data_IF_491316182120
#
_entry.id   IF_491316182120
#
_cell.length_a   1.000
_cell.length_b   1.000
_cell.length_c   1.000
_cell.angle_alpha   90.00
_cell.angle_beta   90.00
_cell.angle_gamma   90.00
#
_symmetry.space_group_name_H-M   'P 1'
#
loop_
_entity.id
_entity.type
_entity.pdbx_description
1 polymer ?
#
# COMPACT_ATOMS: atom_id res chain seq x y z
N UNK A 1 11.41 -3.54 4.90
CA UNK A 1 10.33 -2.24 4.63
C UNK A 1 9.29 -2.43 5.82
N UNK A 2 7.99 -2.85 6.07
CA UNK A 2 7.97 -2.78 7.01
C UNK A 2 7.37 -4.11 8.45
N UNK A 3 7.42 -5.22 8.51
CA UNK A 3 7.37 -5.73 9.30
C UNK A 3 5.87 -6.79 9.60
N UNK A 4 5.20 -6.26 8.67
CA UNK A 4 3.97 -6.15 8.84
C UNK A 4 3.72 -7.40 7.74
N UNK A 5 2.47 -8.37 8.48
CA UNK A 5 2.14 -9.44 7.29
C UNK A 5 0.75 -9.03 6.95
N UNK A 6 0.90 -8.27 6.25
CA UNK A 6 -0.98 -7.96 5.24
C UNK A 6 -1.47 -9.01 4.96
N UNK A 7 -2.73 -8.42 4.76
CA UNK A 7 -3.96 -9.03 4.41
C UNK A 7 -4.55 -8.37 3.26
N UNK A 8 -4.44 -8.69 2.16
CA UNK A 8 -4.91 -7.22 0.86
C UNK A 8 -6.49 -7.45 0.82
N UNK A 9 -6.76 -6.23 0.83
CA UNK A 9 -8.36 -6.12 0.64
C UNK A 9 -8.61 -5.39 -0.82
N UNK A 10 -9.21 -4.29 -1.19
CA UNK A 10 -9.63 -3.90 -2.56
C UNK A 10 -7.58 -2.98 -3.50
N UNK A 11 -8.06 -3.21 -4.46
CA UNK A 11 -7.11 -2.39 -5.43
C UNK A 11 -7.46 -1.15 -5.65
N UNK A 12 -6.16 -0.24 -5.11
CA UNK A 12 -6.23 0.82 -5.88
C UNK A 12 -5.44 1.28 -7.11
N UNK A 13 -6.39 2.70 -7.25
CA UNK A 13 -5.60 2.92 -8.63
C UNK A 13 -3.98 2.81 -8.70
N UNK A 14 -3.69 2.18 -10.03
CA UNK A 14 -2.49 2.15 -10.29
C UNK A 14 -1.53 3.68 -10.71
N UNK A 15 -0.58 3.86 -10.04
CA UNK A 15 0.16 4.71 -10.58
C UNK A 15 1.39 4.75 -11.62
N UNK A 16 1.74 5.75 -12.73
CA UNK A 16 2.59 5.62 -13.41
C UNK A 16 3.29 7.26 -13.64
N UNK A 17 4.75 6.68 -13.06
CA UNK A 17 5.57 7.75 -12.94
C UNK A 17 6.93 7.40 -13.28
N UNK A 18 8.22 8.38 -13.54
CA UNK A 18 9.16 8.13 -13.70
C UNK A 18 9.96 8.40 -12.43
N UNK A 19 10.89 7.40 -12.38
CA UNK A 19 11.89 7.28 -11.09
C UNK A 19 13.20 7.03 -12.09
N UNK A 20 13.95 7.91 -11.67
CA UNK A 20 15.78 7.62 -12.00
C UNK A 20 15.79 7.53 -13.56
N UNK A 21 15.26 8.64 -14.26
CA UNK A 21 14.82 8.33 -15.86
C UNK A 21 14.59 7.29 -16.05
N UNK A 22 13.60 6.31 -15.77
CA UNK A 22 13.10 4.99 -15.86
C UNK A 22 11.57 5.15 -15.51
N UNK A 23 10.70 4.99 -16.86
CA UNK A 23 9.09 4.47 -16.33
C UNK A 23 9.19 3.55 -15.14
N UNK A 24 7.99 3.84 -14.43
CA UNK A 24 7.73 3.01 -13.32
C UNK A 24 6.32 3.15 -13.22
N UNK A 25 5.50 1.62 -12.99
CA UNK A 25 4.09 1.54 -13.17
C UNK A 25 4.22 0.51 -11.73
N UNK A 26 3.14 1.10 -10.86
CA UNK A 26 2.97 0.68 -8.83
C UNK A 26 1.13 0.41 -9.18
N UNK A 27 1.44 -0.50 -8.83
CA UNK A 27 0.36 -1.18 -8.23
C UNK A 27 -0.36 -1.10 -6.50
N UNK A 28 -0.96 -1.04 -6.12
CA UNK A 28 -1.34 -0.33 -4.63
C UNK A 28 -2.92 -1.14 -4.08
N UNK A 29 -2.62 -1.50 -3.01
CA UNK A 29 -3.61 -2.15 -2.52
C UNK A 29 -4.06 -1.61 -0.90
N UNK A 30 -4.90 -1.50 -0.61
CA UNK A 30 -5.52 -0.91 0.63
C UNK A 30 -5.32 -2.21 1.20
N UNK A 31 -5.06 -2.87 2.75
CA UNK A 31 -4.28 -3.55 3.08
C UNK A 31 -4.75 -3.57 4.97
N UNK A 32 -4.90 -4.70 5.37
CA UNK A 32 -5.11 -4.92 6.95
C UNK A 32 -3.70 -5.75 7.69
N UNK A 33 -3.43 -5.11 8.37
CA UNK A 33 -2.75 -6.05 9.91
C UNK A 33 -3.10 -7.39 9.76
N UNK A 34 -2.54 -8.15 9.52
CA UNK A 34 -2.81 -9.51 10.18
C UNK A 34 -1.88 -10.31 11.13
N UNK A 35 -0.50 -9.78 11.47
CA UNK A 35 0.50 -10.21 12.07
C UNK A 35 1.76 -9.06 11.91
N UNK A 36 2.35 -8.48 12.90
CA UNK A 36 3.40 -7.97 13.00
C UNK A 36 4.20 -8.51 13.58
N UNK A 37 5.76 -8.66 13.09
CA UNK A 37 6.82 -8.51 14.34
C UNK A 37 7.28 -6.92 14.39
N UNK A 38 8.59 -7.31 15.30
CA UNK A 38 9.10 -6.00 15.56
C UNK A 38 10.08 -5.45 14.54
N UNK A 39 9.89 -4.22 14.06
CA UNK A 39 10.30 -3.72 13.07
C UNK A 39 11.72 -2.97 13.41
N UNK A 40 12.85 -3.50 12.36
CA UNK A 40 14.17 -3.43 12.36
C UNK A 40 14.56 -2.74 11.45
N UNK A 41 15.17 -1.36 11.51
CA UNK A 41 15.64 -0.35 10.45
C UNK A 41 16.98 -1.15 9.86
N UNK A 42 16.69 -0.44 8.69
CA UNK A 42 17.63 -0.97 7.36
C UNK A 42 18.21 0.31 6.52
N UNK A 43 19.41 -0.15 5.72
CA UNK A 43 19.61 1.39 4.92
C UNK A 43 18.62 1.82 4.14
N UNK A 44 17.48 1.08 3.99
CA UNK A 44 16.31 1.77 2.99
C UNK A 44 15.00 2.32 3.74
N UNK A 45 14.92 1.87 4.92
CA UNK A 45 13.49 2.21 5.84
C UNK A 45 14.55 2.19 7.56
N UNK A 46 13.93 3.71 8.18
CA UNK A 46 14.95 4.15 9.02
C UNK A 46 13.85 3.99 10.08
N UNK A 47 12.15 4.44 10.09
CA UNK A 47 11.18 4.44 10.69
C UNK A 47 9.86 3.23 10.52
N UNK A 48 9.16 3.62 11.31
CA UNK A 48 7.61 3.42 10.78
C UNK A 48 6.62 3.99 12.08
N UNK A 49 5.92 4.30 11.75
CA UNK A 49 4.82 5.78 12.12
C UNK A 49 3.31 4.89 11.92
N UNK A 50 2.37 4.23 12.97
CA UNK A 50 1.20 4.63 12.60
C UNK A 50 0.10 5.57 13.10
N UNK A 51 -0.28 6.32 12.34
CA UNK A 51 -0.69 7.87 12.79
C UNK A 51 -2.18 7.75 11.86
N UNK A 52 -3.32 8.64 12.48
CA UNK A 52 -4.33 9.00 11.74
C UNK A 52 -3.91 9.59 10.11
N UNK A 53 -5.07 8.82 8.72
CA UNK A 53 -4.93 9.80 7.66
C UNK A 53 -4.37 11.12 7.23
N UNK A 54 -5.21 11.87 8.34
CA UNK A 54 -5.27 13.26 7.99
C UNK A 54 -3.51 13.64 8.88
N UNK A 55 -2.83 13.13 9.67
CA UNK A 55 -1.05 13.06 10.01
C UNK A 55 -0.59 12.55 8.76
N UNK A 56 -0.73 11.67 8.24
CA UNK A 56 -0.02 10.75 7.33
C UNK A 56 -0.35 12.19 5.90
N UNK A 57 -1.15 12.50 5.60
CA UNK A 57 -1.40 13.41 4.20
C UNK A 57 -0.22 14.54 4.47
N UNK A 58 -0.01 14.49 5.80
CA UNK A 58 0.50 15.97 6.27
C UNK A 58 2.73 15.53 5.87
N UNK A 59 3.05 14.58 6.08
CA UNK A 59 4.28 14.24 6.15
C UNK A 59 5.03 13.15 4.75
N UNK A 60 3.33 12.66 3.74
CA UNK A 60 3.71 12.10 2.86
C UNK A 60 4.04 13.50 1.37
N UNK A 61 5.48 12.97 1.31
CA UNK A 61 6.43 14.09 0.50
C UNK A 61 5.57 14.11 -1.15
N UNK A 62 4.82 12.84 -1.82
CA UNK A 62 4.68 12.47 -2.37
C UNK A 62 2.84 12.93 -2.86
N UNK A 63 2.88 13.75 -3.31
CA UNK A 63 0.98 14.24 -3.54
C UNK A 63 0.01 12.52 -4.16
N UNK A 64 0.65 12.40 -5.11
CA UNK A 64 -0.19 10.88 -5.60
C UNK A 64 -0.03 9.97 -4.36
N UNK A 65 1.00 9.65 -3.39
CA UNK A 65 0.88 8.42 -2.10
C UNK A 65 -0.07 9.30 -1.63
N UNK A 66 -0.50 10.73 -0.52
CA UNK A 66 -1.33 10.86 -0.09
C UNK A 66 -2.74 11.04 -0.74
N UNK A 67 -2.86 11.26 -2.02
CA UNK A 67 -4.19 11.15 -2.61
C UNK A 67 -5.05 9.30 -2.10
N UNK A 68 -3.53 8.47 -2.81
CA UNK A 68 -4.16 6.83 -2.49
C UNK A 68 -4.32 6.86 -1.03
N UNK A 69 -3.81 7.34 -0.26
CA UNK A 69 -4.32 7.08 1.46
C UNK A 69 -5.71 7.76 1.77
N UNK A 70 -6.27 8.41 1.32
CA UNK A 70 -7.07 9.30 1.20
C UNK A 70 -8.56 8.46 0.74
N UNK A 71 -8.02 8.21 -0.07
CA UNK A 71 -8.86 7.12 -1.16
C UNK A 71 -9.29 5.87 -0.59
N UNK A 72 -8.24 5.22 0.07
CA UNK A 72 -8.35 3.67 0.57
C UNK A 72 -9.51 3.99 1.69
N UNK A 73 -9.52 5.27 2.40
CA UNK A 73 -10.38 5.40 3.59
C UNK A 73 -12.06 5.63 3.24
N UNK A 74 -11.90 6.09 1.51
CA UNK A 74 -13.16 5.97 1.05
C UNK A 74 -14.09 4.89 1.07
N UNK A 75 -13.18 3.31 0.74
CA UNK A 75 -13.82 2.22 0.66
C UNK A 75 -14.32 1.38 1.62
N UNK A 76 -15.65 0.77 0.77
CA UNK A 76 -16.64 -0.21 2.26
C UNK A 76 -15.69 -1.19 2.63
N UNK A 77 -16.15 -1.57 3.76
CA UNK A 77 -15.77 -3.09 3.93
C UNK A 77 -15.80 -4.39 2.97
N UNK A 78 -14.77 -4.61 2.56
CA UNK A 78 -14.79 -5.72 1.48
C UNK A 78 -14.18 -7.31 2.39
N UNK A 79 -14.87 -8.35 1.57
CA UNK A 79 -14.04 -9.60 1.56
C UNK A 79 -13.87 -10.05 -0.10
N UNK A 80 -12.66 -10.95 0.00
CA UNK A 80 -12.23 -11.14 -1.35
C UNK A 80 -12.85 -12.23 -1.97
N UNK A 81 -13.78 -12.69 -2.97
CA UNK A 81 -14.01 -13.85 -3.85
C UNK A 81 -12.61 -13.74 -4.91
N UNK A 82 -12.41 -15.02 -4.68
CA UNK A 82 -11.34 -15.47 -5.70
C UNK A 82 -11.64 -16.74 -6.87
N UNK A 83 -11.66 -16.11 -8.39
CA UNK A 83 -12.27 -16.95 -9.21
C UNK A 83 -11.09 -16.98 -10.01
N UNK A 84 -10.50 -18.24 -9.95
CA UNK A 84 -9.60 -18.65 -11.15
C UNK A 84 -9.64 -19.52 -12.36
N UNK A 85 -9.77 -19.18 -13.17
CA UNK A 85 -9.22 -20.01 -14.42
C UNK A 85 -8.56 -21.08 -14.29
N UNK A 86 -8.64 -22.04 -15.14
CA UNK A 86 -7.70 -23.50 -14.61
C UNK A 86 -6.30 -23.28 -15.88
N UNK A 87 -5.41 -23.44 -15.42
CA UNK A 87 -4.19 -23.50 -16.33
C UNK A 87 -4.38 -23.65 -17.86
N UNK A 88 -3.50 -23.81 -18.50
CA UNK A 88 -3.45 -24.26 -19.89
C UNK A 88 -2.66 -26.14 -19.62
N UNK A 89 -3.40 -26.73 -20.14
CA UNK A 89 -3.39 -27.96 -20.23
C UNK A 89 -3.15 -28.57 -21.25
#
# INVERSE_FOLDING_TARGET
ETGVQAVLGPRLPTQQYEALGIPKIVDYWAARVASEEDFLPDDEIDEIRWMPIAHARQLLTYEHDADLVEQSATLPPTFPLIVLRHAQA
#
